data_IF_836621795316
#
_entry.id   IF_836621795316
#
_cell.length_a   1.000
_cell.length_b   1.000
_cell.length_c   1.000
_cell.angle_alpha   90.00
_cell.angle_beta   90.00
_cell.angle_gamma   90.00
#
_symmetry.space_group_name_H-M   'P 1'
#
loop_
_entity.id
_entity.type
_entity.pdbx_description
1 polymer ?
#
# COMPACT_ATOMS: atom_id res chain seq x y z
N UNK A 1 3.66 -27.94 -34.22
CA UNK A 1 3.52 -28.32 -32.44
C UNK A 1 4.50 -26.96 -32.07
N UNK A 2 3.98 -26.12 -31.86
CA UNK A 2 4.58 -24.33 -31.43
C UNK A 2 6.08 -24.85 -30.51
N UNK A 3 7.13 -24.37 -30.94
CA UNK A 3 8.23 -24.67 -29.80
C UNK A 3 8.45 -23.54 -28.60
N UNK A 4 9.03 -24.26 -28.06
CA UNK A 4 9.03 -23.48 -26.33
C UNK A 4 10.12 -21.87 -26.60
N UNK A 5 10.66 -21.88 -28.02
CA UNK A 5 11.27 -20.76 -28.14
C UNK A 5 10.95 -19.51 -28.69
N UNK A 6 9.28 -19.39 -28.97
CA UNK A 6 8.50 -18.94 -29.07
C UNK A 6 7.75 -17.94 -27.74
N UNK A 7 8.67 -18.56 -26.67
CA UNK A 7 8.02 -17.87 -25.35
C UNK A 7 9.09 -16.86 -25.02
N UNK A 8 10.15 -16.79 -25.50
CA UNK A 8 11.55 -15.66 -25.20
C UNK A 8 10.63 -14.26 -25.80
N UNK A 9 9.61 -14.12 -25.76
CA UNK A 9 9.35 -12.24 -25.98
C UNK A 9 11.28 -12.00 -25.84
N UNK A 10 11.58 -11.47 -27.21
CA UNK A 10 12.66 -10.29 -26.96
C UNK A 10 12.17 -9.26 -26.30
N UNK A 11 12.79 -9.24 -24.86
CA UNK A 11 12.36 -8.15 -24.01
C UNK A 11 13.46 -6.93 -25.09
N UNK A 12 12.80 -6.19 -26.17
CA UNK A 12 12.63 -5.44 -26.86
C UNK A 12 13.47 -4.59 -26.42
N UNK A 13 15.04 -4.79 -25.95
CA UNK A 13 15.86 -3.43 -25.37
C UNK A 13 15.63 -2.24 -26.25
N UNK A 14 15.01 -1.48 -26.21
CA UNK A 14 14.73 0.28 -26.20
C UNK A 14 16.49 0.33 -25.91
N UNK A 15 16.73 0.47 -27.55
CA UNK A 15 18.18 1.13 -27.80
C UNK A 15 17.71 2.73 -27.30
N UNK A 16 17.43 2.96 -26.55
CA UNK A 16 17.57 4.30 -26.32
C UNK A 16 19.02 4.87 -25.80
N UNK A 17 19.17 5.83 -27.42
CA UNK A 17 20.83 6.34 -27.08
C UNK A 17 20.68 6.72 -26.19
N UNK A 18 21.67 6.66 -25.17
CA UNK A 18 22.27 7.59 -23.78
C UNK A 18 22.60 9.12 -24.66
N UNK A 19 21.27 9.45 -25.29
CA UNK A 19 21.09 11.15 -24.93
C UNK A 19 21.36 11.60 -23.86
N UNK A 20 22.72 12.82 -23.57
CA UNK A 20 22.34 13.44 -21.91
C UNK A 20 20.72 14.30 -22.06
N UNK A 21 19.61 13.26 -21.22
CA UNK A 21 19.09 13.52 -20.97
C UNK A 21 18.54 14.94 -19.96
N UNK A 22 18.08 15.48 -20.83
CA UNK A 22 17.71 16.96 -20.53
C UNK A 22 17.53 17.60 -19.26
N UNK A 23 17.91 18.81 -17.93
CA UNK A 23 17.77 18.55 -16.74
C UNK A 23 15.83 18.46 -16.40
N UNK A 24 15.16 18.49 -17.41
CA UNK A 24 13.55 18.05 -16.88
C UNK A 24 13.61 16.79 -17.21
N UNK A 25 14.20 16.30 -17.94
CA UNK A 25 13.87 14.87 -18.48
C UNK A 25 13.56 14.15 -17.28
N UNK A 26 15.34 14.22 -16.96
CA UNK A 26 15.73 14.15 -15.12
C UNK A 26 15.29 13.90 -14.35
N UNK A 27 14.52 15.27 -13.71
CA UNK A 27 13.44 15.42 -12.79
C UNK A 27 12.28 14.24 -12.82
N UNK A 28 11.93 14.47 -14.22
CA UNK A 28 10.75 13.10 -14.71
C UNK A 28 10.76 12.20 -14.11
N UNK A 29 11.78 11.73 -14.85
CA UNK A 29 12.33 10.40 -14.34
C UNK A 29 12.82 9.95 -12.56
N UNK A 30 13.33 10.84 -11.78
CA UNK A 30 13.55 10.81 -10.72
C UNK A 30 11.72 10.72 -10.39
N UNK A 31 11.13 11.76 -10.49
CA UNK A 31 9.33 12.27 -9.71
C UNK A 31 8.77 10.82 -10.60
N UNK A 32 8.77 9.92 -11.29
CA UNK A 32 7.97 8.55 -11.58
C UNK A 32 8.40 7.62 -11.08
N UNK A 33 9.78 7.44 -11.01
CA UNK A 33 10.53 6.37 -9.75
C UNK A 33 10.10 6.28 -8.56
N UNK A 34 9.99 7.79 -7.81
CA UNK A 34 9.03 7.71 -6.41
C UNK A 34 8.22 7.50 -6.85
N UNK A 35 7.37 7.99 -7.17
CA UNK A 35 5.65 7.35 -7.67
C UNK A 35 5.60 5.92 -7.56
N UNK A 36 6.58 5.44 -8.69
CA UNK A 36 6.76 4.06 -8.55
C UNK A 36 6.73 3.21 -7.39
N UNK A 37 7.55 3.98 -6.34
CA UNK A 37 7.95 2.99 -5.27
C UNK A 37 6.86 2.97 -4.24
N UNK A 38 6.36 4.47 -4.09
CA UNK A 38 5.36 4.58 -3.45
C UNK A 38 3.70 4.17 -3.86
N UNK A 39 3.66 4.18 -4.79
CA UNK A 39 2.24 3.40 -5.28
C UNK A 39 2.47 1.57 -5.08
N UNK A 40 3.51 1.21 -5.69
CA UNK A 40 4.20 -0.55 -5.12
C UNK A 40 3.56 -0.68 -3.96
N UNK A 41 3.77 -0.26 -2.39
CA UNK A 41 3.68 -0.13 -1.08
C UNK A 41 2.37 0.20 -0.89
N UNK A 42 2.03 0.96 -1.59
CA UNK A 42 0.33 0.92 -1.31
C UNK A 42 -0.54 0.04 -1.92
N UNK A 43 0.00 -0.29 -3.47
CA UNK A 43 -0.50 -1.89 -3.53
C UNK A 43 -0.88 -2.86 -2.94
N UNK A 44 0.73 -3.33 -2.53
CA UNK A 44 1.38 -4.63 -1.57
C UNK A 44 0.02 -4.05 -0.31
N UNK A 45 -0.44 -3.32 0.73
CA UNK A 45 -0.99 -2.94 2.06
C UNK A 45 -2.46 -3.22 2.03
N UNK A 46 -2.54 -2.72 0.31
CA UNK A 46 -4.14 -2.90 -0.13
C UNK A 46 -4.25 -3.82 -0.42
N UNK A 47 -4.21 -4.77 -1.45
CA UNK A 47 -4.40 -6.58 -1.34
C UNK A 47 -4.04 -7.15 -0.48
N UNK A 48 -3.11 -6.86 0.42
CA UNK A 48 -3.14 -7.47 1.43
C UNK A 48 -4.82 -7.87 2.88
N UNK A 49 -5.72 -6.66 2.58
CA UNK A 49 -6.84 -6.66 3.04
C UNK A 49 -8.37 -7.43 2.36
N UNK A 50 -7.73 -7.87 0.70
CA UNK A 50 -8.27 -8.09 -0.20
C UNK A 50 -8.67 -10.07 -0.09
N UNK A 51 -9.57 -10.63 0.08
CA UNK A 51 -10.53 -12.03 -0.20
C UNK A 51 -10.01 -11.88 -1.99
N UNK A 52 -9.21 -12.44 -2.57
CA UNK A 52 -9.18 -12.79 -4.17
C UNK A 52 -10.13 -13.86 -4.46
N UNK A 53 -10.86 -15.09 -3.39
CA UNK A 53 -11.47 -15.69 -3.75
C UNK A 53 -13.20 -15.40 -3.77
N UNK A 54 -13.80 -14.55 -3.70
CA UNK A 54 -14.52 -13.92 -3.37
C UNK A 54 -14.93 -12.77 -4.45
N UNK A 55 -16.00 -13.18 -5.37
CA UNK A 55 -16.37 -11.86 -6.57
C UNK A 55 -16.95 -10.81 -5.89
N UNK A 56 -16.10 -9.84 -6.21
CA UNK A 56 -16.43 -8.23 -5.45
C UNK A 56 -18.28 -8.28 -6.57
N UNK A 57 -18.67 -8.84 -7.32
CA UNK A 57 -20.27 -8.64 -7.80
C UNK A 57 -20.79 -9.31 -6.79
N UNK A 58 -20.78 -10.19 -6.12
CA UNK A 58 -20.80 -11.01 -4.85
C UNK A 58 -20.73 -11.09 -3.66
N UNK A 59 -19.88 -10.52 -3.14
CA UNK A 59 -19.82 -9.72 -1.54
C UNK A 59 -18.22 -8.86 -1.64
N UNK A 60 -18.99 -7.60 -1.67
CA UNK A 60 -17.92 -6.40 -1.47
C UNK A 60 -17.06 -6.69 -0.99
N UNK A 61 -17.95 -6.60 0.66
CA UNK A 61 -17.56 -6.53 1.83
C UNK A 61 -16.77 -7.50 1.93
N UNK A 62 -16.79 -9.24 1.87
CA UNK A 62 -15.78 -10.19 2.05
C UNK A 62 -14.57 -9.91 1.46
N UNK A 63 -14.63 -9.32 0.22
CA UNK A 63 -13.69 -9.66 -1.06
C UNK A 63 -12.77 -8.47 -0.13
N UNK A 64 -12.88 -7.39 -0.08
CA UNK A 64 -12.41 -5.97 0.57
C UNK A 64 -11.55 -5.94 1.74
N UNK A 65 -12.33 -6.82 2.33
CA UNK A 65 -11.99 -6.59 3.82
C UNK A 65 -11.79 -7.73 4.59
N UNK A 66 -12.03 -9.26 3.84
CA UNK A 66 -11.96 -10.45 4.15
C UNK A 66 -10.96 -11.61 3.90
N UNK A 67 -9.97 -10.47 3.30
CA UNK A 67 -8.50 -10.99 3.50
C UNK A 67 -7.61 -11.12 4.72
N UNK A 68 -7.06 -10.89 4.81
CA UNK A 68 -5.51 -11.58 6.06
C UNK A 68 -6.00 -11.28 7.41
N UNK A 69 -7.12 -11.66 7.67
CA UNK A 69 -8.14 -11.42 9.32
C UNK A 69 -7.06 -11.52 10.20
N UNK A 70 -5.39 -11.37 10.35
CA UNK A 70 -4.29 -12.03 11.18
C UNK A 70 -4.56 -11.42 12.35
N UNK A 71 -4.94 -10.49 12.91
CA UNK A 71 -5.14 -9.44 14.16
C UNK A 71 -6.60 -9.50 14.64
N UNK A 72 -7.45 -9.96 14.52
CA UNK A 72 -8.92 -9.87 14.95
C UNK A 72 -9.00 -10.44 16.04
N UNK A 73 -7.91 -10.51 17.14
CA UNK A 73 -8.46 -10.22 19.02
C UNK A 73 -9.19 -9.08 19.12
N UNK A 74 -10.34 -9.36 19.31
CA UNK A 74 -11.33 -8.22 19.83
C UNK A 74 -10.63 -8.11 21.43
N UNK A 75 -10.50 -6.81 21.18
CA UNK A 75 -9.82 -6.63 22.75
C UNK A 75 -11.15 -6.31 23.48
N UNK A 76 -11.38 -7.11 24.79
CA UNK A 76 -12.54 -7.30 25.31
C UNK A 76 -13.45 -5.73 25.82
N UNK A 77 -12.55 -4.71 25.53
CA UNK A 77 -13.23 -3.20 25.85
C UNK A 77 -13.34 -2.74 24.53
N UNK A 78 -13.93 -3.17 23.36
CA UNK A 78 -14.54 -2.77 22.36
C UNK A 78 -15.49 -3.79 21.52
N UNK A 79 -16.51 -2.81 20.87
CA UNK A 79 -17.65 -3.63 20.70
C UNK A 79 -17.86 -3.78 19.02
N UNK A 80 -17.06 -3.19 18.35
CA UNK A 80 -16.53 -3.11 17.07
C UNK A 80 -15.05 -2.51 17.23
N UNK A 81 -14.25 -3.36 15.43
CA UNK A 81 -12.92 -2.82 15.06
C UNK A 81 -12.69 -2.29 13.78
N UNK A 82 -13.84 -1.03 13.98
CA UNK A 82 -14.00 -0.28 12.64
C UNK A 82 -12.31 0.97 13.06
N UNK A 83 -11.95 0.61 11.72
CA UNK A 83 -10.93 1.40 11.23
C UNK A 83 -10.61 2.97 11.79
N UNK A 84 -12.17 3.71 11.77
CA UNK A 84 -11.77 5.08 12.53
C UNK A 84 -11.49 4.73 13.82
N UNK A 85 -12.14 4.14 14.65
CA UNK A 85 -11.98 3.53 15.78
C UNK A 85 -10.44 3.56 16.74
N UNK A 86 -9.77 2.76 15.50
CA UNK A 86 -8.20 2.34 15.95
C UNK A 86 -7.76 3.76 15.68
N UNK A 87 -7.42 4.27 14.81
CA UNK A 87 -6.77 5.76 14.26
C UNK A 87 -6.88 6.40 15.09
N UNK A 88 -8.87 6.81 15.98
CA UNK A 88 -8.73 7.43 16.96
C UNK A 88 -7.74 6.97 18.55
N UNK A 89 -7.85 5.97 18.54
CA UNK A 89 -7.22 5.48 19.64
C UNK A 89 -5.43 5.73 19.45
N UNK A 90 -5.22 5.41 18.22
CA UNK A 90 -3.35 6.21 18.07
C UNK A 90 -3.42 7.63 18.15
N UNK A 91 -4.08 8.60 17.56
CA UNK A 91 -4.34 10.40 17.78
C UNK A 91 -4.12 10.54 19.30
N UNK A 92 -5.31 9.45 20.04
CA UNK A 92 -5.37 10.13 21.37
C UNK A 92 -4.23 9.76 22.39
N UNK A 93 -3.21 8.79 21.80
CA UNK A 93 -2.05 7.89 22.44
C UNK A 93 -1.18 8.92 22.65
N UNK A 94 -1.19 9.95 20.82
CA UNK A 94 -0.01 11.04 20.49
C UNK A 94 -0.38 12.18 21.24
N UNK A 95 -1.35 12.56 21.61
CA UNK A 95 -1.79 13.39 22.06
C UNK A 95 -1.79 13.63 23.88
N UNK A 96 -2.49 12.33 24.61
CA UNK A 96 -1.74 11.72 25.93
C UNK A 96 -0.42 12.36 25.83
N UNK A 97 0.76 11.69 25.10
CA UNK A 97 2.17 11.37 25.26
C UNK A 97 2.22 13.08 24.81
N UNK A 98 2.01 14.19 24.01
CA UNK A 98 2.52 14.99 24.00
C UNK A 98 1.59 15.96 25.47
N UNK A 99 0.94 15.96 25.98
CA UNK A 99 0.36 16.64 26.95
C UNK A 99 0.85 16.19 27.84
N UNK A 100 1.58 14.62 28.25
CA UNK A 100 2.53 14.86 29.45
C UNK A 100 3.80 15.32 29.33
N UNK A 101 4.41 15.48 27.80
CA UNK A 101 5.57 16.25 27.75
C UNK A 101 5.33 17.56 27.64
N UNK A 102 4.13 18.51 27.52
CA UNK A 102 3.26 19.86 27.78
C UNK A 102 3.52 19.95 29.85
N UNK A 103 2.96 19.54 29.73
CA UNK A 103 2.83 19.20 31.47
C UNK A 103 3.98 19.43 32.40
N UNK A 104 5.19 18.62 31.84
CA UNK A 104 6.48 19.23 32.51
C UNK A 104 7.66 19.88 32.20
N UNK A 105 6.66 20.74 30.98
CA UNK A 105 7.38 21.77 31.06
C UNK A 105 6.92 23.44 31.74
N UNK A 106 5.81 23.07 32.71
CA UNK A 106 5.51 24.18 33.17
C UNK A 106 5.83 23.75 34.84
#
# INVERSE_FOLDING_TARGET
>A
MAKITDIIVPLRRSSTSCSPLSRLEKLLVITLFLITILCISLFISLVALMCQRVSPCDDFYEFACGGENQNGFMPEDRTNLWRASLLQSEVDKKLKGGQSHFKNLK
#
